data_IF_374869359414
#
_entry.id   IF_374869359414
#
_cell.length_a   1.000
_cell.length_b   1.000
_cell.length_c   1.000
_cell.angle_alpha   90.00
_cell.angle_beta   90.00
_cell.angle_gamma   90.00
#
_symmetry.space_group_name_H-M   'P 1'
#
loop_
_entity.id
_entity.type
_entity.pdbx_description
1 polymer ?
#
# COMPACT_ATOMS: atom_id res chain seq x y z
N UNK A 1 15.83 -14.37 -32.49
CA UNK A 1 14.78 -14.18 -32.51
C UNK A 1 14.27 -14.80 -31.45
N UNK A 2 13.74 -14.54 -30.38
CA UNK A 2 12.96 -15.50 -29.10
C UNK A 2 12.13 -14.79 -29.12
N UNK A 3 10.94 -16.22 -29.56
CA UNK A 3 9.51 -15.49 -29.86
C UNK A 3 9.23 -15.76 -28.23
N UNK A 4 8.58 -14.51 -27.74
CA UNK A 4 7.94 -14.49 -26.49
C UNK A 4 6.77 -15.13 -26.29
N UNK A 5 6.29 -16.11 -25.66
CA UNK A 5 5.13 -17.10 -25.81
C UNK A 5 4.04 -16.07 -24.61
N UNK A 6 3.45 -15.14 -25.25
CA UNK A 6 2.38 -14.69 -24.85
C UNK A 6 1.46 -15.75 -23.70
N UNK A 7 1.84 -15.47 -22.59
CA UNK A 7 0.97 -16.50 -21.88
C UNK A 7 -0.59 -15.60 -21.71
N UNK A 8 -1.32 -16.49 -22.39
CA UNK A 8 -2.62 -15.99 -22.08
C UNK A 8 -3.03 -15.72 -20.41
N UNK A 9 -3.51 -14.29 -19.62
CA UNK A 9 -3.58 -14.14 -18.74
C UNK A 9 -5.10 -13.92 -18.76
N UNK A 10 -5.89 -15.53 -18.01
CA UNK A 10 -7.79 -15.70 -18.21
C UNK A 10 -8.32 -15.03 -17.30
N UNK A 11 -7.77 -13.31 -17.48
CA UNK A 11 -8.56 -12.55 -16.88
C UNK A 11 -8.28 -10.88 -17.17
N UNK A 12 -8.89 -10.08 -17.83
CA UNK A 12 -8.76 -8.76 -18.46
C UNK A 12 -9.73 -8.37 -17.58
N UNK A 13 -9.04 -6.77 -17.37
CA UNK A 13 -9.64 -5.44 -16.35
C UNK A 13 -9.77 -4.36 -17.56
N UNK A 14 -10.64 -3.77 -17.32
CA UNK A 14 -10.99 -2.42 -18.22
C UNK A 14 -10.66 -1.65 -17.03
N UNK A 15 -10.25 -0.32 -18.08
CA UNK A 15 -10.45 0.68 -17.04
C UNK A 15 -10.40 2.31 -17.87
N UNK A 16 -10.75 3.14 -17.76
CA UNK A 16 -11.03 4.46 -18.63
C UNK A 16 -9.86 5.52 -17.84
N UNK A 17 -9.42 5.74 -16.56
CA UNK A 17 -8.43 6.37 -15.77
C UNK A 17 -7.88 5.89 -15.24
N UNK A 18 -6.34 6.36 -14.68
CA UNK A 18 -6.14 5.85 -13.47
C UNK A 18 -6.69 6.05 -12.16
N UNK A 19 -7.48 6.30 -12.04
CA UNK A 19 -8.15 6.74 -10.55
C UNK A 19 -9.47 5.50 -10.73
N UNK A 20 -9.92 4.93 -11.73
CA UNK A 20 -11.29 3.94 -11.47
C UNK A 20 -10.24 3.22 -10.31
N UNK A 21 -11.43 2.87 -9.60
CA UNK A 21 -11.83 2.09 -8.92
C UNK A 21 -12.21 0.41 -9.18
N UNK A 22 -10.83 -0.46 -9.83
CA UNK A 22 -11.24 -1.61 -10.23
C UNK A 22 -11.14 -3.00 -9.75
N UNK A 23 -11.89 -2.71 -7.98
CA UNK A 23 -12.29 -3.54 -6.98
C UNK A 23 -13.17 -3.14 -6.22
N UNK A 24 -14.43 -3.34 -6.72
CA UNK A 24 -15.80 -2.77 -5.84
C UNK A 24 -15.70 -3.43 -4.46
N UNK A 25 -16.04 -2.74 -3.45
CA UNK A 25 -15.97 -2.69 -2.25
C UNK A 25 -17.88 -2.94 -1.96
N UNK A 26 -18.50 -3.93 -1.57
CA UNK A 26 -19.86 -3.41 -1.10
C UNK A 26 -20.43 -2.68 -0.15
N UNK A 27 -19.48 -1.25 0.27
CA UNK A 27 -19.90 -0.36 1.19
C UNK A 27 -19.01 0.79 0.62
N UNK A 28 -18.81 1.33 -0.25
CA UNK A 28 -18.08 2.13 -0.47
C UNK A 28 -17.90 3.66 0.29
N UNK A 29 -19.34 3.56 0.23
CA UNK A 29 -20.39 4.80 0.99
C UNK A 29 -20.12 5.06 2.52
N UNK A 30 -19.43 3.64 3.40
CA UNK A 30 -19.38 4.17 4.64
C UNK A 30 -18.61 5.36 4.96
N UNK A 31 -19.27 5.70 5.95
CA UNK A 31 -18.18 6.96 6.76
C UNK A 31 -18.43 6.31 8.33
N UNK A 32 -16.90 7.08 9.01
CA UNK A 32 -16.93 6.71 10.28
C UNK A 32 -18.12 7.55 11.15
N UNK A 33 -18.53 6.94 12.47
CA UNK A 33 -19.49 7.67 13.03
C UNK A 33 -18.77 8.90 13.69
N UNK A 34 -19.66 9.96 14.07
CA UNK A 34 -18.98 11.44 14.54
C UNK A 34 -18.03 10.72 16.17
N UNK A 35 -17.45 11.38 16.22
CA UNK A 35 -16.41 11.30 17.69
C UNK A 35 -15.47 9.39 17.51
N UNK A 36 -15.19 9.27 16.37
CA UNK A 36 -14.68 8.54 16.02
C UNK A 36 -12.85 8.87 16.62
N UNK A 37 -12.21 7.97 17.53
CA UNK A 37 -10.99 8.06 17.62
C UNK A 37 -9.67 7.52 17.58
N UNK A 38 -9.33 8.09 16.77
CA UNK A 38 -7.33 7.98 16.07
C UNK A 38 -6.99 7.11 17.32
N UNK A 39 -6.51 8.16 17.89
CA UNK A 39 -5.80 7.69 19.22
C UNK A 39 -6.67 7.25 20.85
N UNK A 40 -6.47 6.12 20.78
CA UNK A 40 -7.19 5.52 21.62
C UNK A 40 -6.00 5.38 23.18
N UNK A 41 -6.29 5.98 24.12
CA UNK A 41 -5.26 5.62 25.30
C UNK A 41 -6.03 4.75 26.15
N UNK A 42 -7.20 4.19 26.31
CA UNK A 42 -7.58 3.03 27.10
C UNK A 42 -6.12 1.82 27.21
N UNK A 43 -6.02 1.42 28.42
CA UNK A 43 -4.99 0.73 28.69
C UNK A 43 -5.47 -0.71 27.67
N UNK A 44 -6.82 -1.22 28.54
CA UNK A 44 -7.32 -2.51 27.71
C UNK A 44 -7.25 -2.98 26.31
N UNK A 45 -7.99 -1.82 25.69
CA UNK A 45 -7.94 -1.62 24.14
C UNK A 45 -6.32 -1.66 24.04
N UNK A 46 -5.62 -0.76 24.32
CA UNK A 46 -3.73 -1.48 23.83
C UNK A 46 -3.47 -2.61 24.19
N UNK A 47 -3.83 -3.38 25.16
CA UNK A 47 -3.27 -4.64 25.44
C UNK A 47 -4.06 -5.35 24.15
N UNK A 48 -5.58 -5.70 24.13
CA UNK A 48 -5.99 -6.20 23.19
C UNK A 48 -5.57 -5.92 21.86
N UNK A 49 -5.07 -4.83 21.19
CA UNK A 49 -4.67 -4.43 20.18
C UNK A 49 -3.08 -4.77 19.80
N UNK A 50 -2.20 -5.06 20.99
CA UNK A 50 -1.10 -5.73 20.48
C UNK A 50 -1.37 -7.53 20.51
N UNK A 51 -2.29 -8.18 21.38
CA UNK A 51 -2.76 -9.36 21.24
C UNK A 51 -2.97 -9.41 19.48
N UNK A 52 -4.35 -8.65 19.24
CA UNK A 52 -4.80 -9.16 17.73
C UNK A 52 -3.86 -8.87 16.74
N UNK A 53 -2.99 -7.56 16.96
CA UNK A 53 -1.89 -7.41 15.75
C UNK A 53 -0.34 -8.49 15.90
N UNK A 54 -0.50 -9.01 16.98
CA UNK A 54 0.84 -10.21 17.09
C UNK A 54 0.27 -11.21 16.15
N UNK A 55 -1.00 -11.96 16.48
CA UNK A 55 -1.78 -12.86 16.05
C UNK A 55 -1.85 -12.52 14.17
N UNK A 56 -2.38 -11.47 14.01
CA UNK A 56 -2.31 -11.11 12.26
C UNK A 56 -0.98 -11.10 12.01
N UNK A 57 -0.19 -10.70 12.56
CA UNK A 57 1.31 -10.93 11.99
C UNK A 57 2.05 -12.42 11.98
N UNK A 58 1.40 -12.88 12.98
CA UNK A 58 1.91 -14.15 12.96
C UNK A 58 1.20 -15.26 11.61
N UNK A 59 -0.48 -14.97 11.29
CA UNK A 59 -1.18 -15.63 10.55
C UNK A 59 -0.37 -14.78 9.16
N UNK A 60 0.33 -13.50 9.05
CA UNK A 60 0.56 -13.10 8.16
C UNK A 60 1.71 -13.67 7.35
N UNK A 61 2.76 -14.60 8.13
CA UNK A 61 4.00 -14.54 8.14
C UNK A 61 4.06 -16.17 7.56
N UNK A 62 2.82 -16.63 8.14
CA UNK A 62 2.55 -18.32 7.64
C UNK A 62 1.83 -17.93 6.22
N UNK A 63 1.40 -17.10 5.79
CA UNK A 63 -0.05 -16.52 4.57
C UNK A 63 1.67 -15.94 3.40
N UNK A 64 2.55 -15.27 3.84
CA UNK A 64 3.25 -15.01 2.83
C UNK A 64 4.44 -15.89 2.38
N UNK A 65 4.57 -16.80 3.72
CA UNK A 65 5.67 -17.85 3.01
C UNK A 65 5.02 -18.85 2.32
N UNK A 66 4.12 -19.23 2.62
CA UNK A 66 3.42 -20.67 2.87
C UNK A 66 2.42 -20.49 1.45
N UNK A 67 1.55 -19.97 1.39
CA UNK A 67 0.48 -19.29 0.15
C UNK A 67 1.05 -18.75 -1.28
N UNK A 68 1.42 -17.51 -0.83
CA UNK A 68 1.74 -16.43 -1.41
C UNK A 68 3.48 -16.67 -1.98
N UNK A 69 4.35 -17.04 -1.39
CA UNK A 69 5.66 -17.18 -1.49
C UNK A 69 6.67 -15.74 -1.98
N UNK A 70 6.09 -14.68 -0.89
CA UNK A 70 6.72 -12.94 -1.35
C UNK A 70 8.13 -13.78 -0.60
N UNK A 71 9.31 -12.60 -2.11
CA UNK A 71 10.50 -12.37 -1.18
C UNK A 71 10.80 -11.26 -1.25
N UNK A 72 11.23 -10.95 -0.23
CA UNK A 72 11.47 -9.49 0.30
C UNK A 72 12.85 -9.15 -0.30
N UNK A 73 13.35 -8.59 -0.70
CA UNK A 73 14.54 -7.94 -1.57
C UNK A 73 15.02 -6.51 -0.90
N UNK A 74 16.41 -6.48 -0.13
CA UNK A 74 16.62 -5.50 0.44
C UNK A 74 16.19 -4.82 1.81
N UNK A 75 15.49 -5.52 2.00
CA UNK A 75 14.49 -5.22 3.58
C UNK A 75 15.64 -4.53 5.01
N UNK A 76 16.62 -5.25 4.72
CA UNK A 76 17.65 -4.62 5.81
C UNK A 76 17.92 -3.09 6.16
N UNK A 77 17.90 -2.53 4.97
CA UNK A 77 17.47 -0.98 5.03
C UNK A 77 16.99 -0.71 6.30
N UNK A 78 15.37 -1.00 6.32
CA UNK A 78 14.84 -0.74 7.38
C UNK A 78 15.41 -0.58 8.86
N UNK A 79 16.61 -0.80 9.01
CA UNK A 79 17.68 -1.16 10.42
C UNK A 79 18.26 0.18 10.71
N UNK A 80 18.09 1.20 9.29
CA UNK A 80 18.73 2.37 9.60
C UNK A 80 18.02 3.23 10.22
N UNK A 81 16.72 3.09 10.45
CA UNK A 81 15.62 3.90 11.03
C UNK A 81 14.61 3.01 11.89
N UNK A 82 15.72 1.87 12.48
CA UNK A 82 15.34 1.13 13.89
C UNK A 82 14.86 2.23 14.83
N UNK A 83 15.34 2.88 15.77
CA UNK A 83 14.62 3.83 17.07
C UNK A 83 13.87 4.98 16.03
N UNK A 84 13.75 5.59 14.81
CA UNK A 84 13.04 6.21 14.42
C UNK A 84 11.84 6.04 13.74
N UNK A 85 10.59 6.81 14.01
CA UNK A 85 9.14 6.57 12.99
C UNK A 85 10.15 7.19 11.41
N UNK A 86 9.23 6.59 10.43
CA UNK A 86 9.24 6.79 9.21
C UNK A 86 8.05 6.66 7.98
N UNK A 87 7.93 7.03 7.03
CA UNK A 87 6.78 6.80 6.38
C UNK A 87 7.35 5.26 5.27
N UNK A 88 6.54 4.58 4.90
CA UNK A 88 6.69 4.14 3.40
C UNK A 88 5.51 4.55 2.66
N UNK A 89 6.17 4.59 1.06
CA UNK A 89 5.21 4.69 0.32
C UNK A 89 5.22 3.19 -0.72
N UNK A 90 3.86 3.06 -0.63
CA UNK A 90 3.82 1.54 -1.47
C UNK A 90 3.02 1.32 -2.34
N UNK A 91 3.33 0.60 -3.32
CA UNK A 91 2.33 0.67 -4.56
C UNK A 91 1.33 -0.43 -4.44
N UNK A 92 -0.32 0.02 -4.82
CA UNK A 92 -1.32 -0.29 -4.21
C UNK A 92 -1.79 -1.85 -5.67
N UNK A 93 -1.12 -3.51 -5.08
CA UNK A 93 -1.52 -3.82 -5.75
C UNK A 93 -1.81 -5.40 -5.67
N UNK A 94 -1.80 -5.25 -4.15
CA UNK A 94 -2.07 -6.67 -3.05
C UNK A 94 -3.63 -6.57 -2.32
N UNK A 95 -4.35 -6.95 -3.11
CA UNK A 95 -5.97 -6.67 -2.05
C UNK A 95 -5.80 -7.11 -0.64
N UNK A 96 -4.95 -8.12 -0.12
CA UNK A 96 -4.57 -8.32 1.20
C UNK A 96 -3.75 -8.32 1.83
N UNK A 97 -2.55 -8.49 0.53
CA UNK A 97 -1.20 -8.27 0.71
C UNK A 97 -0.79 -7.28 1.38
N UNK A 98 -1.28 -5.92 0.94
CA UNK A 98 -0.43 -4.53 1.25
C UNK A 98 -1.02 -4.06 2.34
N UNK A 99 -1.87 -4.84 3.60
CA UNK A 99 -1.66 -4.58 4.91
C UNK A 99 -0.75 -5.56 5.61
N UNK A 100 -0.53 -6.88 5.09
CA UNK A 100 0.41 -7.53 5.54
C UNK A 100 1.95 -7.43 5.46
N UNK A 101 2.11 -7.16 3.71
CA UNK A 101 3.56 -7.09 3.21
C UNK A 101 4.52 -6.46 4.50
N UNK A 102 3.45 -4.79 4.31
CA UNK A 102 4.86 -3.38 5.32
C UNK A 102 4.77 -4.16 6.60
N UNK A 103 3.77 -5.15 7.40
CA UNK A 103 4.24 -5.75 9.06
C UNK A 103 5.09 -6.52 8.49
N UNK A 104 5.32 -7.52 7.70
CA UNK A 104 6.06 -8.23 7.81
C UNK A 104 7.81 -7.94 7.70
N UNK A 105 7.63 -7.01 6.88
CA UNK A 105 9.05 -6.03 6.31
C UNK A 105 9.35 -5.13 7.46
N UNK A 106 8.18 -4.80 8.73
CA UNK A 106 8.43 -4.08 9.66
C UNK A 106 8.65 -5.05 10.82
N UNK A 107 8.15 -6.51 10.89
CA UNK A 107 8.16 -7.35 12.23
C UNK A 107 8.91 -6.73 13.84
N UNK A 108 9.60 -6.02 14.08
CA UNK A 108 10.20 -5.28 14.75
C UNK A 108 9.29 -4.01 15.39
N UNK A 109 8.94 -3.58 14.38
CA UNK A 109 7.64 -1.95 14.85
C UNK A 109 6.34 -2.47 14.67
N UNK A 110 5.33 -2.13 15.11
CA UNK A 110 3.97 -1.89 14.92
C UNK A 110 3.57 -1.26 13.80
N UNK A 111 3.29 -1.35 12.71
CA UNK A 111 2.75 -0.71 11.61
C UNK A 111 2.01 0.13 11.47
N UNK A 112 1.50 1.14 10.87
CA UNK A 112 0.61 1.89 10.83
C UNK A 112 -0.12 2.03 9.30
N UNK A 113 -1.38 1.81 8.93
CA UNK A 113 -1.30 2.17 7.61
C UNK A 113 -2.60 3.34 6.77
N UNK A 114 -2.65 4.17 6.15
CA UNK A 114 -3.37 4.84 6.08
C UNK A 114 -4.24 4.63 5.30
N UNK A 115 -5.86 4.46 5.21
CA UNK A 115 -6.46 3.78 4.60
C UNK A 115 -8.21 4.67 4.41
N UNK A 116 -9.06 4.03 3.26
CA UNK A 116 -10.05 4.99 3.20
C UNK A 116 -11.45 4.70 4.34
N UNK A 117 -12.08 5.42 4.86
CA UNK A 117 -13.16 4.86 5.22
C UNK A 117 -14.39 3.80 4.86
N UNK A 118 -14.27 3.53 3.62
CA UNK A 118 -15.06 2.46 3.09
C UNK A 118 -14.25 1.42 3.71
N UNK A 119 -13.20 0.53 4.66
CA UNK A 119 -12.42 -0.47 4.29
C UNK A 119 -13.29 -0.65 6.01
N UNK A 120 -13.54 0.23 6.74
CA UNK A 120 -14.02 0.00 8.30
C UNK A 120 -15.71 -0.22 8.22
N UNK A 121 -16.24 -0.40 6.81
CA UNK A 121 -17.37 -1.00 6.43
C UNK A 121 -17.55 -2.68 6.13
N UNK A 122 -16.57 -2.99 5.48
CA UNK A 122 -15.97 -4.01 5.49
C UNK A 122 -16.57 -5.45 6.85
N UNK A 123 -17.62 -6.22 6.89
CA UNK A 123 -18.14 -7.20 8.14
C UNK A 123 -16.79 -7.76 8.82
N UNK A 124 -16.72 -7.74 10.01
CA UNK A 124 -15.69 -8.29 10.68
C UNK A 124 -14.54 -7.66 10.87
N UNK A 125 -14.22 -7.76 9.66
CA UNK A 125 -12.48 -6.44 9.76
C UNK A 125 -12.63 -5.38 9.75
N UNK A 126 -13.72 -4.67 9.31
CA UNK A 126 -13.84 -3.19 9.52
C UNK A 126 -13.70 -3.17 11.24
N UNK A 127 -13.90 -4.07 12.43
CA UNK A 127 -14.25 -3.48 13.30
C UNK A 127 -12.58 -4.02 14.26
N UNK A 128 -11.57 -4.53 13.20
CA UNK A 128 -10.49 -5.07 13.82
C UNK A 128 -9.26 -3.96 13.26
N UNK A 129 -10.01 -3.32 12.49
CA UNK A 129 -9.10 -2.30 11.74
C UNK A 129 -8.00 -1.72 12.68
N UNK A 130 -8.95 -0.75 13.39
CA UNK A 130 -8.48 0.31 14.59
C UNK A 130 -7.50 -0.61 15.50
N UNK A 131 -7.30 -1.48 15.77
CA UNK A 131 -6.57 -2.67 16.51
C UNK A 131 -5.24 -3.31 15.61
N UNK A 132 -5.21 -3.23 14.52
CA UNK A 132 -4.14 -3.63 12.91
C UNK A 132 -3.53 -2.58 12.87
N UNK A 133 -4.12 -1.20 13.76
CA UNK A 133 -3.31 0.08 13.06
C UNK A 133 -3.52 1.21 11.70
N UNK A 134 -4.75 0.71 11.64
CA UNK A 134 -5.28 1.44 10.48
C UNK A 134 -5.49 2.94 10.86
N UNK A 135 -5.31 4.01 10.15
CA UNK A 135 -5.55 5.21 10.16
C UNK A 135 -6.39 5.65 9.11
N UNK A 136 -7.61 6.15 9.60
CA UNK A 136 -8.68 6.22 8.53
C UNK A 136 -8.35 7.60 7.87
N UNK A 137 -8.36 7.91 6.80
CA UNK A 137 -8.42 9.49 6.21
C UNK A 137 -9.56 10.23 6.62
N UNK A 138 -9.64 11.41 6.85
CA UNK A 138 -10.98 12.26 7.35
C UNK A 138 -11.64 12.98 6.42
N UNK A 139 -12.90 12.82 6.81
CA UNK A 139 -13.99 13.60 5.62
C UNK A 139 -14.20 15.21 5.89
N UNK A 140 -13.73 15.58 7.08
CA UNK A 140 -13.62 17.08 7.62
C UNK A 140 -12.49 17.68 8.48
N UNK A 141 -12.51 18.68 8.12
CA UNK A 141 -11.18 19.70 8.55
C UNK A 141 -11.47 19.49 9.85
N UNK A 142 -11.92 18.97 11.07
CA UNK A 142 -12.25 19.02 12.60
C UNK A 142 -11.53 17.67 12.94
N UNK A 143 -11.98 16.48 11.80
CA UNK A 143 -11.05 15.69 12.02
C UNK A 143 -9.70 15.16 11.00
N UNK A 144 -9.53 16.00 10.56
CA UNK A 144 -8.10 16.22 9.86
C UNK A 144 -7.18 16.03 10.82
N UNK A 145 -7.21 17.75 12.13
CA UNK A 145 -6.21 17.60 13.15
C UNK A 145 -6.11 16.30 13.81
N UNK A 146 -7.74 15.40 14.32
CA UNK A 146 -7.11 14.19 15.13
C UNK A 146 -6.32 13.57 14.46
N UNK A 147 -6.46 13.28 13.01
CA UNK A 147 -5.54 12.00 12.01
C UNK A 147 -4.32 12.66 12.12
N UNK A 148 -4.06 14.38 11.98
CA UNK A 148 -2.69 15.02 11.80
C UNK A 148 -2.22 14.39 13.40
N UNK A 149 -2.61 14.71 14.43
CA UNK A 149 -1.93 14.33 15.79
C UNK A 149 -2.38 13.04 15.91
N UNK A 150 -2.93 12.27 15.03
CA UNK A 150 -2.19 10.23 15.19
C UNK A 150 -0.98 10.17 14.35
N UNK A 151 -0.90 10.68 13.08
CA UNK A 151 -0.03 9.85 12.75
C UNK A 151 1.23 10.54 13.01
N UNK A 152 1.29 11.62 13.69
CA UNK A 152 2.43 12.39 14.43
C UNK A 152 2.93 11.92 15.26
N UNK A 153 1.96 11.56 16.33
CA UNK A 153 1.75 10.77 17.34
C UNK A 153 3.08 9.27 17.11
N UNK A 154 2.28 8.55 15.45
CA UNK A 154 2.77 6.68 15.69
C UNK A 154 4.61 7.44 15.29
N UNK A 155 4.57 8.25 14.19
CA UNK A 155 6.20 8.46 14.20
C UNK A 155 7.00 9.31 15.24
N UNK A 156 6.69 9.83 16.21
CA UNK A 156 7.27 10.51 17.56
C UNK A 156 7.51 8.87 18.61
N UNK A 157 6.63 7.97 18.43
CA UNK A 157 6.89 6.52 19.04
C UNK A 157 7.60 5.90 18.47
N UNK A 158 8.61 5.91 16.96
CA UNK A 158 9.45 5.26 16.74
C UNK A 158 8.30 4.39 15.70
N UNK A 159 7.30 4.47 15.26
CA UNK A 159 6.47 3.76 14.32
C UNK A 159 6.54 4.00 12.96
N UNK A 160 6.97 2.73 11.61
CA UNK A 160 6.00 2.93 10.68
C UNK A 160 4.57 3.64 10.44
N UNK A 161 4.61 4.40 9.32
CA UNK A 161 2.99 4.99 8.84
C UNK A 161 3.13 4.54 7.02
N UNK A 162 2.42 3.90 6.69
CA UNK A 162 2.23 3.42 5.24
C UNK A 162 1.16 4.00 4.61
N UNK A 163 1.32 4.46 3.39
CA UNK A 163 0.56 5.17 2.89
C UNK A 163 0.10 4.59 0.95
N UNK A 164 -0.34 4.56 0.61
CA UNK A 164 -0.32 3.91 -0.70
C UNK A 164 -0.90 5.21 -1.86
N UNK A 165 -0.09 5.77 -2.55
CA UNK A 165 -0.56 7.02 -3.05
C UNK A 165 -0.97 6.68 -4.43
N UNK A 166 -1.55 5.90 -4.93
CA UNK A 166 -2.28 5.61 -5.86
C UNK A 166 -3.75 5.34 -5.73
N UNK A 167 -4.02 5.35 -4.01
CA UNK A 167 -5.15 5.57 -3.80
C UNK A 167 -6.16 3.86 -3.77
N UNK A 168 -6.03 3.83 -5.05
CA UNK A 168 -7.20 2.55 -5.64
C UNK A 168 -6.06 0.99 -5.31
N UNK A 169 -6.37 -0.01 -4.76
CA UNK A 169 -5.91 -1.15 -5.57
C UNK A 169 -6.03 -1.89 -7.08
N UNK A 170 -5.17 -1.90 -7.29
CA UNK A 170 -4.73 -2.48 -8.97
C UNK A 170 -4.48 -3.64 -8.52
N UNK A 171 -5.35 -4.99 -8.56
CA UNK A 171 -4.50 -6.44 -8.17
C UNK A 171 -3.64 -6.55 -9.35
N UNK A 172 -2.47 -6.99 -8.26
CA UNK A 172 -1.64 -7.91 -9.64
C UNK A 172 -0.90 -6.65 -10.64
N UNK A 173 -1.38 -5.14 -10.85
CA UNK A 173 -1.00 -4.42 -12.11
C UNK A 173 0.92 -4.34 -11.64
N UNK A 174 1.49 -4.45 -12.94
CA UNK A 174 2.79 -4.34 -12.31
C UNK A 174 3.60 -3.06 -12.79
N UNK A 175 2.93 -2.63 -12.90
CA UNK A 175 3.66 -0.70 -14.08
C UNK A 175 3.00 -0.24 -12.43
N UNK A 176 3.43 1.43 -12.28
CA UNK A 176 3.19 2.14 -11.22
C UNK A 176 2.06 3.39 -12.00
N UNK A 177 0.53 3.87 -11.37
CA UNK A 177 0.58 4.18 -11.63
C UNK A 177 0.78 6.20 -11.02
N UNK A 178 0.10 6.96 -11.81
CA UNK A 178 0.68 8.26 -11.53
C UNK A 178 0.01 8.83 -10.36
N UNK A 179 0.11 8.99 -9.17
CA UNK A 179 -0.16 10.19 -8.05
C UNK A 179 0.20 11.16 -7.83
N UNK A 180 -0.14 12.08 -6.43
CA UNK A 180 -0.33 13.18 -6.56
C UNK A 180 0.34 13.35 -5.25
N UNK A 181 1.65 14.53 -5.22
CA UNK A 181 2.08 14.71 -4.00
C UNK A 181 2.07 14.86 -2.68
N UNK A 182 0.41 15.04 -2.38
CA UNK A 182 -0.01 15.92 -1.69
C UNK A 182 0.04 14.82 0.20
N UNK A 183 0.28 13.49 -0.24
CA UNK A 183 0.98 12.79 1.20
C UNK A 183 1.81 13.28 1.43
N UNK A 184 2.97 13.85 0.51
CA UNK A 184 4.53 13.77 0.94
C UNK A 184 4.54 15.27 1.77
N UNK A 185 3.60 15.98 2.02
CA UNK A 185 3.94 16.88 2.80
C UNK A 185 3.62 16.33 4.51
N UNK A 186 3.37 15.03 4.31
CA UNK A 186 3.90 14.72 6.22
C UNK A 186 5.19 14.15 6.28
N UNK A 187 5.70 13.64 5.42
CA UNK A 187 7.35 13.26 5.74
C UNK A 187 8.01 15.07 5.42
N UNK A 188 7.85 15.72 4.77
CA UNK A 188 8.42 17.02 4.58
C UNK A 188 8.39 17.96 5.67
N UNK A 189 7.13 17.77 6.25
CA UNK A 189 6.59 18.92 7.83
C UNK A 189 7.42 18.10 8.67
N UNK A 190 7.50 16.70 8.88
CA UNK A 190 7.94 16.09 10.09
C UNK A 190 9.49 16.01 10.09
N UNK A 191 10.03 16.30 8.83
CA UNK A 191 11.83 15.80 8.89
C UNK A 191 11.45 14.04 9.33
N UNK A 192 10.70 13.23 8.51
CA UNK A 192 11.22 11.79 8.73
C UNK A 192 11.28 11.47 7.58
N UNK A 193 11.99 10.17 8.08
CA UNK A 193 12.86 9.66 6.82
C UNK A 193 11.52 8.78 5.88
N UNK A 194 11.79 8.76 4.68
CA UNK A 194 10.89 7.87 4.08
C UNK A 194 11.33 6.77 3.16
N UNK A 195 10.51 5.89 3.01
CA UNK A 195 10.97 4.42 2.32
C UNK A 195 10.00 4.21 0.96
N UNK A 196 10.28 3.85 -0.01
CA UNK A 196 9.75 3.50 -1.31
C UNK A 196 9.46 1.68 -1.11
N UNK A 197 8.52 1.08 -1.02
CA UNK A 197 8.17 -0.05 -1.07
C UNK A 197 7.75 -0.71 -2.63
N UNK A 198 8.09 -1.39 -2.64
CA UNK A 198 7.53 -1.95 -4.52
C UNK A 198 7.70 -3.72 -4.55
N UNK A 199 6.16 -3.72 -5.15
CA UNK A 199 5.50 -4.78 -5.09
C UNK A 199 5.70 -5.19 -6.59
N UNK A 200 6.67 -6.07 -7.56
CA UNK A 200 6.75 -6.58 -8.48
C UNK A 200 6.14 -8.26 -8.25
N UNK A 201 6.10 -8.71 -9.58
CA UNK A 201 5.62 -9.95 -10.36
C UNK A 201 6.43 -10.65 -11.20
N UNK A 202 7.03 -11.75 -11.12
CA UNK A 202 7.77 -12.68 -11.61
C UNK A 202 7.14 -13.93 -12.00
N UNK A 203 7.96 -14.54 -13.21
CA UNK A 203 7.32 -15.93 -13.17
C UNK A 203 7.52 -17.11 -12.11
N UNK A 204 6.57 -17.69 -11.56
CA UNK A 204 6.64 -18.50 -10.65
C UNK A 204 7.03 -20.05 -11.46
N UNK A 205 8.13 -20.57 -10.63
CA UNK A 205 8.49 -22.22 -10.99
C UNK A 205 8.14 -23.23 -9.82
N UNK A 206 8.01 -23.88 -10.08
CA UNK A 206 7.98 -25.31 -9.18
C UNK A 206 8.40 -26.77 -9.82
N UNK A 207 9.34 -27.21 -9.43
CA UNK A 207 9.75 -28.29 -9.86
C UNK A 207 9.90 -27.96 -10.89
N UNK A 208 10.71 -27.03 -11.77
CA UNK A 208 11.01 -27.09 -13.05
C UNK A 208 9.95 -26.67 -13.91
N UNK A 209 8.24 -27.17 -13.82
CA UNK A 209 6.58 -26.62 -14.04
C UNK A 209 6.26 -25.03 -13.54
N UNK A 210 6.08 -24.06 -14.80
CA UNK A 210 5.56 -22.55 -14.21
C UNK A 210 4.26 -22.80 -13.86
N UNK A 211 4.17 -22.00 -12.65
CA UNK A 211 2.86 -21.73 -12.02
C UNK A 211 2.01 -20.69 -12.88
N UNK A 212 0.76 -21.06 -12.60
CA UNK A 212 -0.46 -19.86 -12.84
C UNK A 212 -0.25 -18.77 -11.98
N UNK A 213 -0.16 -18.62 -10.73
CA UNK A 213 0.25 -17.77 -9.74
C UNK A 213 1.62 -17.07 -9.97
N UNK A 214 2.25 -15.56 -9.98
CA UNK A 214 3.10 -15.13 -10.03
C UNK A 214 4.02 -15.36 -8.49
N UNK A 215 5.35 -14.92 -8.74
CA UNK A 215 6.07 -14.83 -7.86
C UNK A 215 5.84 -13.91 -7.32
N UNK A 216 5.96 -13.12 -5.86
CA UNK A 216 5.74 -11.74 -6.10
C UNK A 216 7.07 -11.37 -4.98
N UNK A 217 7.57 -10.61 -5.44
CA UNK A 217 8.89 -9.68 -4.93
C UNK A 217 8.81 -8.35 -4.45
N UNK A 218 9.21 -7.83 -3.36
CA UNK A 218 9.00 -6.74 -2.64
C UNK A 218 10.41 -6.23 -2.30
N UNK A 219 10.44 -5.06 -2.84
CA UNK A 219 12.05 -4.35 -2.67
C UNK A 219 11.20 -2.84 -1.63
N UNK A 220 12.61 -2.91 -0.71
CA UNK A 220 12.38 -1.82 0.00
C UNK A 220 14.20 -0.84 -0.60
N UNK A 221 13.52 0.30 -0.68
CA UNK A 221 14.31 0.96 -1.24
C UNK A 221 14.49 2.58 -0.34
N UNK A 222 15.76 3.38 0.03
CA UNK A 222 15.56 4.05 1.13
C UNK A 222 16.79 3.90 2.29
N UNK A 223 16.65 4.87 3.53
CA UNK A 223 16.00 6.06 3.58
C UNK A 223 15.72 7.14 2.39
N UNK A 224 14.96 7.74 2.35
CA UNK A 224 15.16 9.64 1.87
C UNK A 224 14.72 10.51 2.54
N UNK A 225 15.59 11.74 2.89
CA UNK A 225 15.51 12.62 3.91
C UNK A 225 15.20 13.85 3.42
N UNK A 226 14.89 14.76 3.82
CA UNK A 226 14.08 16.12 3.30
C UNK A 226 15.53 16.80 3.20
N UNK A 227 15.76 18.00 2.56
CA UNK A 227 17.07 18.78 2.63
C UNK A 227 16.69 19.82 3.49
N UNK A 228 16.94 20.19 4.36
CA UNK A 228 17.05 20.97 5.43
C UNK A 228 17.31 22.72 4.50
N UNK A 229 17.83 22.52 3.47
CA UNK A 229 18.10 23.76 2.84
C UNK A 229 16.42 24.42 1.84
N UNK A 230 15.93 23.46 1.71
CA UNK A 230 14.84 23.54 0.98
C UNK A 230 13.37 23.86 1.54
N UNK A 231 12.66 24.47 0.82
CA UNK A 231 11.33 24.50 1.71
C UNK A 231 10.49 23.44 2.15
N UNK A 232 9.39 23.21 2.52
CA UNK A 232 8.71 22.11 2.96
C UNK A 232 7.83 22.37 1.72
N UNK A 233 7.37 22.62 0.72
CA UNK A 233 7.23 22.42 -0.33
C UNK A 233 7.51 21.94 -1.67
N UNK A 234 9.29 22.09 -1.41
CA UNK A 234 9.68 21.82 -2.20
C UNK A 234 10.25 20.66 -1.26
N UNK A 235 10.69 20.37 -0.68
CA UNK A 235 11.01 18.91 0.27
C UNK A 235 9.94 17.89 -0.40
N UNK A 236 8.68 18.63 -0.31
CA UNK A 236 7.64 17.76 -0.93
C UNK A 236 7.73 16.96 -2.17
N UNK A 237 8.23 17.91 -3.05
CA UNK A 237 7.95 17.99 -4.81
C UNK A 237 9.52 17.09 -4.37
N UNK A 238 10.65 17.18 -3.41
CA UNK A 238 11.71 16.46 -3.65
C UNK A 238 11.25 14.99 -3.05
N UNK A 239 10.62 14.27 -2.10
CA UNK A 239 10.04 13.38 -1.93
C UNK A 239 9.54 12.09 -2.90
N UNK A 240 8.19 13.17 -3.40
CA UNK A 240 7.73 12.64 -4.45
C UNK A 240 8.29 12.00 -5.65
N UNK A 241 9.13 13.15 -6.10
CA UNK A 241 9.89 12.50 -7.10
C UNK A 241 10.62 11.21 -7.20
N UNK A 242 11.50 11.42 -6.13
CA UNK A 242 12.25 10.27 -5.66
C UNK A 242 11.53 9.21 -5.33
N UNK A 243 10.68 9.45 -4.75
CA UNK A 243 9.55 7.96 -4.43
C UNK A 243 9.51 7.25 -5.77
N UNK A 244 8.67 7.96 -6.76
CA UNK A 244 8.06 7.59 -8.01
C UNK A 244 9.44 7.48 -9.05
N UNK A 245 10.29 7.74 -8.75
CA UNK A 245 11.70 7.24 -9.85
C UNK A 245 11.85 6.18 -9.43
N UNK A 246 12.18 5.82 -8.01
CA UNK A 246 12.53 4.34 -7.66
C UNK A 246 11.55 3.58 -7.85
N UNK A 247 9.95 3.62 -7.81
CA UNK A 247 8.73 2.63 -7.40
C UNK A 247 8.95 2.21 -8.76
N UNK A 248 9.51 3.15 -10.37
CA UNK A 248 8.96 2.72 -11.85
C UNK A 248 10.24 2.63 -12.09
N UNK A 249 11.03 2.13 -11.53
CA UNK A 249 12.42 1.71 -12.06
C UNK A 249 12.16 0.37 -11.33
N UNK A 250 12.13 0.19 -9.75
CA UNK A 250 11.57 -1.25 -9.44
C UNK A 250 10.33 -2.06 -10.22
N UNK A 251 9.41 -1.35 -10.79
CA UNK A 251 8.49 -1.59 -11.68
C UNK A 251 8.66 -2.73 -13.01
N UNK A 252 10.17 -2.28 -13.24
CA UNK A 252 10.35 -3.03 -14.69
C UNK A 252 10.82 -4.27 -14.33
N UNK A 253 11.46 -4.66 -12.91
CA UNK A 253 11.74 -6.14 -12.93
C UNK A 253 10.34 -7.42 -12.91
N UNK A 254 9.52 -6.57 -12.89
CA UNK A 254 8.17 -7.27 -13.41
C UNK A 254 8.05 -7.91 -14.90
N UNK A 255 8.23 -9.58 -14.65
CA UNK A 255 8.32 -9.71 -15.72
C UNK A 255 6.73 -11.13 -16.12
N UNK A 256 5.71 -10.87 -15.42
CA UNK A 256 5.05 -11.38 -15.57
C UNK A 256 3.67 -10.88 -15.43
N UNK A 257 3.15 -10.32 -16.45
CA UNK A 257 1.41 -10.22 -16.25
C UNK A 257 0.40 -11.20 -15.92
N UNK A 258 0.01 -10.86 -14.85
CA UNK A 258 -0.88 -12.06 -14.03
C UNK A 258 -2.48 -11.58 -14.04
N UNK A 259 -2.71 -10.08 -14.38
CA UNK A 259 -4.26 -10.04 -15.05
C UNK A 259 -3.44 -8.79 -15.91
N UNK A 260 -4.11 -8.97 -17.11
CA UNK A 260 -4.08 -7.60 -18.46
C UNK A 260 -5.09 -6.52 -17.92
N UNK A 261 -4.51 -5.43 -17.82
CA UNK A 261 -5.09 -4.08 -17.91
C UNK A 261 -5.33 -3.34 -19.00
N UNK A 262 -6.82 -3.28 -19.68
CA UNK A 262 -6.61 -2.93 -21.12
C UNK A 262 -7.39 -1.29 -21.18
N UNK A 263 -6.92 -0.64 -21.00
CA UNK A 263 -6.93 1.08 -21.56
C UNK A 263 -8.54 1.05 -22.59
N UNK A 264 -9.74 1.62 -21.75
CA UNK A 264 -10.62 1.60 -22.75
C UNK A 264 -10.66 3.60 -23.10
N UNK A 265 -10.65 3.86 -24.47
CA UNK A 265 -10.69 5.43 -25.14
C UNK A 265 -12.03 5.29 -25.02
N UNK A 266 -12.92 6.47 -24.38
CA UNK A 266 -14.46 6.60 -24.73
C UNK A 266 -15.19 6.47 -26.00
N UNK A 267 -14.14 5.97 -27.23
CA UNK A 267 -15.07 5.91 -28.33
C UNK A 267 -15.31 4.29 -28.47
N UNK A 268 -14.76 3.57 -27.47
CA UNK A 268 -15.03 2.21 -27.75
C UNK A 268 -17.15 1.85 -26.68
N UNK A 269 -17.02 2.80 -26.45
CA UNK A 269 -18.28 2.39 -25.25
C UNK A 269 -19.68 2.41 -25.67
N UNK A 270 -19.96 2.54 -26.71
CA UNK A 270 -21.22 2.53 -27.87
C UNK A 270 -21.38 1.39 -28.20
N UNK A 271 -20.40 0.40 -28.82
CA UNK A 271 -20.56 -0.80 -29.34
C UNK A 271 -21.05 -2.19 -28.51
N UNK A 272 -20.95 -2.11 -27.34
CA UNK A 272 -21.19 -3.06 -26.49
C UNK A 272 -23.02 -3.20 -26.18
N UNK A 273 -23.58 -2.18 -26.51
CA UNK A 273 -25.43 -2.29 -26.47
C UNK A 273 -26.10 -3.06 -27.85
N UNK A 274 -24.95 -3.24 -29.14
CA UNK A 274 -26.16 -4.11 -29.96
C UNK A 274 -25.89 -5.22 -30.46
N UNK A 275 -25.50 -6.42 -28.92
CA UNK A 275 -25.42 -7.33 -29.20
C UNK A 275 -26.24 -8.26 -28.18
N UNK A 276 -27.68 -8.11 -28.24
CA UNK A 276 -28.22 -9.37 -27.71
C UNK A 276 -29.20 -10.13 -28.83
#
# INVERSE_FOLDING_TARGET
>A
MSGSKKHNSNKKIYYSTYTDDVVESSNQNYRLKSGYRWINNNVFHKAGSHIIYGIAVIAGLAGCKLVWGISYKNKKVLRECIDKGYFIYANHTQTVGDVVIPAISCIRKRVYVIVSQANYGIPVIGKLLPMLGALPIPDSISEYKKFTKAYKKRISEGHPVVIYPEAHVWPYYNKIRPFEKTSFRFPAELGAPVYAMTTTYTRRKLFGRAMKRPKINVYVDGPYYVDDNLSVKDNQQLLHDKVYEVMNMRSKQSDYEYIQYIHCSHNSAVDKDKSH
#
